data_IF_651235265605
#
_entry.id   IF_651235265605
#
_cell.length_a   1.000
_cell.length_b   1.000
_cell.length_c   1.000
_cell.angle_alpha   90.00
_cell.angle_beta   90.00
_cell.angle_gamma   90.00
#
_symmetry.space_group_name_H-M   'P 1'
#
loop_
_entity.id
_entity.type
_entity.pdbx_description
1 polymer ?
#
# COMPACT_ATOMS: atom_id res chain seq x y z
N UNK A 1 -13.73 -2.47 -24.35
CA UNK A 1 -13.19 -2.41 -23.24
C UNK A 1 -12.33 -1.87 -23.07
N UNK A 2 -12.35 -0.68 -22.23
CA UNK A 2 -11.28 0.26 -21.70
C UNK A 2 -10.41 -0.44 -20.30
N UNK A 3 -9.91 -0.66 -20.55
CA UNK A 3 -8.69 -1.14 -19.61
C UNK A 3 -7.60 0.48 -19.07
N UNK A 4 -8.23 0.91 -17.96
CA UNK A 4 -7.34 1.59 -17.34
C UNK A 4 -6.09 1.27 -17.60
N UNK A 5 -5.52 1.75 -18.17
CA UNK A 5 -4.29 1.52 -18.36
C UNK A 5 -3.45 2.58 -17.16
N UNK A 6 -3.18 2.68 -16.53
CA UNK A 6 -2.32 3.79 -14.89
C UNK A 6 -2.13 2.91 -13.69
N UNK A 7 -1.26 3.45 -13.08
CA UNK A 7 -2.01 3.31 -11.47
C UNK A 7 -2.57 4.51 -10.82
N UNK A 8 -3.55 4.24 -10.06
CA UNK A 8 -4.60 5.33 -9.48
C UNK A 8 -4.03 5.91 -8.44
N UNK A 9 -4.05 7.55 -7.98
CA UNK A 9 -3.73 7.80 -6.74
C UNK A 9 -4.59 7.80 -5.66
N UNK A 10 -6.22 7.64 -6.44
CA UNK A 10 -7.49 8.36 -5.80
C UNK A 10 -7.80 7.26 -4.78
N UNK A 11 -8.40 7.84 -3.69
CA UNK A 11 -8.79 7.21 -2.43
C UNK A 11 -10.03 7.34 -2.03
N UNK A 12 -11.12 6.39 -2.82
CA UNK A 12 -12.82 6.68 -1.65
C UNK A 12 -12.74 5.72 -0.70
N UNK A 13 -13.65 6.66 -0.15
CA UNK A 13 -14.05 5.66 1.22
C UNK A 13 -15.59 5.19 1.36
N UNK A 14 -16.33 4.35 1.31
CA UNK A 14 -17.28 3.94 1.54
C UNK A 14 -18.18 4.14 3.09
N UNK A 15 -19.33 5.01 2.87
CA UNK A 15 -20.19 5.21 3.77
C UNK A 15 -21.30 3.93 4.21
N UNK A 16 -21.57 3.35 4.88
CA UNK A 16 -22.58 2.76 5.12
C UNK A 16 -23.83 3.20 5.47
N UNK A 17 -23.73 4.23 6.54
CA UNK A 17 -25.01 5.11 6.40
C UNK A 17 -25.59 6.03 5.30
N UNK A 18 -25.10 6.11 4.39
CA UNK A 18 -25.46 6.62 2.99
C UNK A 18 -25.49 6.02 2.08
N UNK A 19 -24.84 4.64 1.95
CA UNK A 19 -24.78 3.96 1.16
C UNK A 19 -23.91 4.69 -0.64
N UNK A 20 -23.31 5.02 -0.01
CA UNK A 20 -22.09 6.00 -0.53
C UNK A 20 -20.96 6.12 -1.19
N UNK A 21 -19.82 6.25 -1.87
CA UNK A 21 -18.20 6.26 -2.07
C UNK A 21 -18.09 8.17 -2.51
N UNK A 22 -17.53 8.35 -1.55
CA UNK A 22 -16.71 9.94 -1.34
C UNK A 22 -15.66 9.89 -2.03
N UNK A 23 -15.01 10.20 -2.32
CA UNK A 23 -13.13 10.40 -3.10
C UNK A 23 -12.96 11.21 -1.24
N UNK A 24 -11.83 10.89 -0.61
CA UNK A 24 -11.00 11.45 0.36
C UNK A 24 -9.50 11.87 -0.27
N UNK A 25 -9.06 12.12 0.75
CA UNK A 25 -7.13 12.43 0.10
C UNK A 25 -6.58 11.24 -0.63
N UNK A 26 -6.18 12.00 -1.82
CA UNK A 26 -5.24 10.85 -2.50
C UNK A 26 -3.85 10.36 -2.04
N UNK A 27 -3.60 9.14 -2.31
CA UNK A 27 -2.33 9.02 -2.04
C UNK A 27 -0.90 9.73 -2.48
N UNK A 28 0.22 9.65 -1.51
CA UNK A 28 1.27 10.46 -1.92
C UNK A 28 1.69 9.84 -3.65
N UNK A 29 1.74 8.52 -3.46
CA UNK A 29 2.34 7.37 -4.64
C UNK A 29 1.04 7.26 -5.76
N UNK A 30 0.84 7.20 -6.55
CA UNK A 30 -0.06 6.40 -7.40
C UNK A 30 0.63 4.77 -7.82
N UNK A 31 0.00 3.99 -7.63
CA UNK A 31 0.29 2.27 -7.46
C UNK A 31 -0.97 1.29 -7.45
N UNK A 32 -0.76 0.22 -7.65
CA UNK A 32 -1.45 -0.80 -8.04
C UNK A 32 -0.99 -2.35 -7.26
N UNK A 33 -1.45 -2.99 -6.67
CA UNK A 33 -0.96 -4.33 -6.15
C UNK A 33 -0.13 -3.88 -4.94
N UNK A 34 -0.38 -3.06 -4.23
CA UNK A 34 0.48 -2.86 -2.76
C UNK A 34 -0.83 -3.67 -1.24
N UNK A 35 0.19 -3.92 -0.68
CA UNK A 35 -0.09 -4.39 0.46
C UNK A 35 -1.01 -3.36 1.18
N UNK A 36 -2.00 -3.55 1.90
CA UNK A 36 -2.55 -2.63 2.70
C UNK A 36 -2.58 -3.59 4.43
N UNK A 37 -2.15 -2.82 5.56
CA UNK A 37 -2.41 -3.28 6.76
C UNK A 37 -2.97 -2.28 7.73
N UNK A 38 -3.59 -2.71 8.81
CA UNK A 38 -4.53 -1.52 9.77
C UNK A 38 -3.89 -1.36 11.28
N UNK A 39 -3.81 -0.50 11.34
CA UNK A 39 -2.81 -0.48 12.80
C UNK A 39 -3.06 1.16 13.28
N UNK A 40 -3.66 1.30 14.59
CA UNK A 40 -4.39 1.70 15.39
C UNK A 40 -5.72 2.60 14.62
N UNK A 41 -6.38 2.06 14.01
CA UNK A 41 -7.53 2.74 13.04
C UNK A 41 -7.08 2.93 11.71
N UNK A 42 -5.77 3.50 11.45
CA UNK A 42 -4.84 4.29 10.44
C UNK A 42 -4.62 2.92 9.23
N UNK A 43 -4.54 3.36 8.28
CA UNK A 43 -4.16 2.09 7.28
C UNK A 43 -2.65 2.11 6.60
N UNK A 44 -1.90 1.22 6.67
CA UNK A 44 -0.40 1.58 6.26
C UNK A 44 -0.36 0.53 4.55
N UNK A 45 -0.06 1.20 3.44
CA UNK A 45 -0.16 0.59 2.47
C UNK A 45 2.07 1.10 2.12
N UNK A 46 1.55 -0.14 1.36
CA UNK A 46 3.17 -0.78 1.56
C UNK A 46 3.83 -1.20 0.31
N UNK A 47 4.54 -0.67 -0.66
CA UNK A 47 5.32 -1.48 -2.17
C UNK A 47 4.11 -1.24 -2.95
N UNK A 48 4.14 -1.84 -4.38
CA UNK A 48 3.00 -1.84 -4.89
C UNK A 48 4.00 -1.70 -6.94
N UNK A 49 3.01 -1.98 -7.59
CA UNK A 49 3.89 -1.62 -9.32
C UNK A 49 3.64 0.04 -9.48
N UNK A 50 5.39 0.57 -10.16
CA UNK A 50 5.29 1.68 -11.20
C UNK A 50 4.52 1.25 -12.33
N UNK A 51 4.18 2.15 -12.98
CA UNK A 51 3.83 2.46 -14.16
C UNK A 51 3.99 0.86 -15.16
N UNK A 52 3.41 0.72 -15.77
CA UNK A 52 3.58 -1.03 -17.09
C UNK A 52 4.45 -1.07 -17.34
N UNK A 53 5.00 0.26 -17.91
CA UNK A 53 6.04 0.02 -19.28
C UNK A 53 7.65 -0.22 -18.50
N UNK A 54 7.81 0.38 -17.31
CA UNK A 54 8.91 0.11 -16.23
C UNK A 54 9.30 -1.22 -15.97
N UNK A 55 8.22 -1.99 -15.58
CA UNK A 55 7.99 -2.85 -15.06
C UNK A 55 8.94 -3.33 -13.77
N UNK A 56 8.55 -2.08 -12.55
CA UNK A 56 9.20 -1.93 -11.33
C UNK A 56 8.29 -1.50 -10.24
N UNK A 57 9.03 -1.84 -9.28
CA UNK A 57 8.04 -1.89 -7.87
C UNK A 57 8.40 -0.59 -6.93
N UNK A 58 7.52 -0.50 -6.13
CA UNK A 58 7.34 0.86 -5.41
C UNK A 58 8.48 0.33 -4.25
N UNK A 59 8.92 1.33 -3.22
CA UNK A 59 8.92 0.63 -1.57
C UNK A 59 8.41 1.54 -0.93
N UNK A 60 7.68 2.33 -1.38
CA UNK A 60 6.95 3.20 -0.68
C UNK A 60 6.18 2.52 0.37
N UNK A 61 6.17 3.38 1.49
CA UNK A 61 5.57 2.47 2.67
C UNK A 61 4.72 4.20 3.45
N UNK A 62 3.38 4.29 3.14
CA UNK A 62 2.63 5.66 3.56
C UNK A 62 1.33 5.26 4.48
N UNK A 63 1.10 5.41 5.56
CA UNK A 63 0.16 6.12 6.15
C UNK A 63 -1.31 6.57 6.04
N UNK A 64 -2.24 6.34 5.78
CA UNK A 64 -3.54 7.35 6.04
C UNK A 64 -4.42 7.24 7.47
N UNK A 65 -4.68 8.26 7.86
CA UNK A 65 -5.24 8.85 8.55
C UNK A 65 -6.63 9.11 8.36
N UNK A 66 -7.49 8.57 8.67
CA UNK A 66 -8.94 8.33 8.15
C UNK A 66 -9.58 9.22 8.89
N UNK A 67 -9.41 9.70 10.16
CA UNK A 67 -9.79 10.92 11.18
C UNK A 67 -9.45 12.42 10.77
N UNK A 68 -8.03 12.37 10.58
CA UNK A 68 -7.40 13.76 9.99
C UNK A 68 -7.54 14.11 8.25
N UNK A 69 -7.85 12.93 7.87
CA UNK A 69 -8.09 12.37 5.80
C UNK A 69 -6.46 13.49 5.59
N UNK A 70 -5.79 12.72 6.44
CA UNK A 70 -4.21 13.10 5.66
C UNK A 70 -3.28 11.51 5.64
N UNK A 71 -2.29 11.92 4.78
CA UNK A 71 -1.06 11.28 4.40
C UNK A 71 0.03 11.20 5.32
N UNK A 72 1.14 10.35 6.07
CA UNK A 72 2.08 10.68 5.98
C UNK A 72 3.15 9.70 5.54
N UNK A 73 4.44 10.00 5.02
CA UNK A 73 5.31 9.23 4.51
C UNK A 73 6.27 8.13 5.36
N UNK A 74 6.23 7.06 5.74
CA UNK A 74 6.85 6.48 6.53
C UNK A 74 8.47 5.53 5.97
N UNK A 75 9.22 4.94 6.92
CA UNK A 75 10.09 4.17 6.44
C UNK A 75 9.82 3.17 4.87
N UNK A 76 10.29 3.50 3.89
CA UNK A 76 10.29 2.85 3.26
C UNK A 76 10.33 1.21 3.20
N UNK A 77 10.09 0.32 2.22
CA UNK A 77 11.08 -1.02 1.95
C UNK A 77 12.27 -1.20 1.64
N UNK A 78 12.81 -1.96 2.40
CA UNK A 78 13.82 -2.61 2.06
C UNK A 78 14.27 -3.23 0.38
N UNK A 79 13.12 -4.01 0.45
CA UNK A 79 12.93 -4.76 -1.18
C UNK A 79 11.65 -4.16 -1.45
N UNK A 80 11.24 -3.24 -3.26
CA UNK A 80 10.39 -2.80 -3.51
C UNK A 80 9.89 -4.49 -4.22
N UNK A 81 8.44 -3.88 -3.87
CA UNK A 81 7.61 -5.28 -4.33
C UNK A 81 6.97 -4.85 -4.53
N UNK A 82 5.99 -5.84 -5.99
CA UNK A 82 4.43 -5.76 -6.28
C UNK A 82 4.12 -6.99 -6.35
N UNK A 83 2.51 -7.44 -6.18
CA UNK A 83 1.87 -8.64 -6.34
C UNK A 83 2.46 -9.48 -4.74
N UNK A 84 2.98 -8.28 -3.75
CA UNK A 84 3.37 -8.98 -2.33
C UNK A 84 1.84 -9.47 -1.54
N UNK A 85 1.69 -10.18 -0.72
CA UNK A 85 0.89 -10.82 0.07
C UNK A 85 0.67 -9.80 1.50
N UNK A 86 0.31 -9.51 2.34
CA UNK A 86 0.58 -9.24 3.40
C UNK A 86 -0.94 -9.63 4.76
N UNK A 87 -0.11 -8.85 5.85
CA UNK A 87 -1.56 -9.33 7.29
C UNK A 87 -1.07 -8.70 7.92
N UNK A 88 -1.48 -8.07 8.73
CA UNK A 88 -1.48 -7.55 10.17
C UNK A 88 -1.83 -8.35 11.12
N UNK A 89 -0.53 -8.37 12.42
CA UNK A 89 -0.43 -8.70 13.55
C UNK A 89 -0.01 -7.92 14.73
N UNK A 90 -1.35 -7.59 15.36
CA UNK A 90 -0.90 -6.78 16.48
C UNK A 90 -0.49 -5.42 16.00
N UNK A 91 0.80 -4.89 16.48
CA UNK A 91 1.39 -3.64 15.47
C UNK A 91 2.00 -3.81 14.61
N UNK A 92 1.86 -5.03 13.94
CA UNK A 92 2.84 -5.14 12.61
C UNK A 92 1.98 -5.57 11.08
N UNK A 93 2.91 -4.86 10.46
CA UNK A 93 2.61 -5.67 9.04
C UNK A 93 3.08 -6.64 8.42
N UNK A 94 3.17 -8.06 7.86
CA UNK A 94 3.99 -8.66 7.72
C UNK A 94 4.09 -8.58 6.15
N UNK A 95 5.30 -8.44 5.31
CA UNK A 95 4.77 -8.29 3.45
C UNK A 95 5.67 -9.71 3.11
N UNK A 96 5.02 -10.31 2.58
CA UNK A 96 5.21 -11.75 2.15
C UNK A 96 5.55 -11.59 0.52
N UNK A 97 6.42 -12.86 -0.02
CA UNK A 97 6.39 -12.73 -1.69
C UNK A 97 6.76 -11.51 -2.36
N UNK A 98 5.85 -11.45 -3.44
CA UNK A 98 5.56 -10.17 -4.36
C UNK A 98 7.61 -10.39 -5.05
N UNK A 99 7.68 -9.62 -5.83
CA UNK A 99 9.04 -9.24 -6.61
C UNK A 99 9.29 -7.63 -6.81
N UNK A 100 10.87 -7.60 -7.28
CA UNK A 100 10.99 -5.74 -7.62
C UNK A 100 10.66 -5.81 -8.79
N UNK A 101 10.35 -6.52 -9.63
CA UNK A 101 9.94 -6.11 -11.39
C UNK A 101 8.51 -7.01 -11.63
N UNK A 102 7.86 -6.15 -12.44
CA UNK A 102 6.79 -7.03 -13.08
C UNK A 102 7.02 -8.40 -13.44
N UNK A 103 6.10 -9.07 -13.27
CA UNK A 103 6.12 -10.79 -14.12
C UNK A 103 6.62 -11.66 -13.37
N UNK A 104 7.43 -12.74 -13.37
CA UNK A 104 7.62 -13.89 -12.57
C UNK A 104 8.73 -13.33 -11.44
N UNK A 105 9.03 -12.51 -11.09
CA UNK A 105 10.41 -11.66 -10.07
C UNK A 105 9.34 -12.46 -9.10
N UNK A 106 10.16 -12.97 -7.61
CA UNK A 106 9.82 -13.59 -6.66
C UNK A 106 11.00 -13.46 -5.84
N UNK A 107 10.57 -12.90 -4.57
CA UNK A 107 11.07 -12.54 -3.30
C UNK A 107 10.64 -13.52 -2.62
N UNK A 108 11.78 -14.50 -2.16
CA UNK A 108 12.25 -14.91 -0.59
C UNK A 108 12.51 -14.28 0.57
N UNK A 109 12.38 -13.08 0.28
CA UNK A 109 12.44 -12.01 1.96
C UNK A 109 10.92 -11.67 2.36
N UNK A 110 11.27 -12.22 3.54
CA UNK A 110 9.82 -11.69 4.47
C UNK A 110 9.77 -10.27 5.16
N UNK A 111 9.62 -8.89 5.08
CA UNK A 111 9.71 -8.01 5.91
C UNK A 111 8.45 -7.69 6.92
N UNK A 112 8.89 -7.43 7.88
CA UNK A 112 8.10 -6.89 8.98
C UNK A 112 8.08 -5.36 9.38
N UNK A 113 6.75 -4.47 9.20
CA UNK A 113 7.04 -3.53 9.28
C UNK A 113 6.03 -3.33 10.83
N UNK A 114 7.02 -2.43 12.17
CA UNK A 114 7.06 -2.91 13.19
C UNK A 114 6.12 -1.11 13.45
N UNK A 115 4.89 -1.22 13.83
CA UNK A 115 4.55 0.55 14.37
C UNK A 115 3.76 0.38 15.58
N UNK A 116 4.40 -0.24 16.60
CA UNK A 116 4.54 0.01 18.20
C UNK A 116 5.28 1.40 18.81
N UNK A 117 5.03 1.91 19.79
CA UNK A 117 5.78 3.34 20.66
C UNK A 117 7.34 2.04 20.06
N UNK A 118 8.12 3.52 19.49
CA UNK A 118 9.78 3.89 20.00
C UNK A 118 9.83 3.51 21.03
N UNK A 119 9.98 2.67 22.22
CA UNK A 119 10.77 2.45 23.68
C UNK A 119 12.27 4.08 23.79
#
# INVERSE_FOLDING_TARGET
VWFVLGNLNTVEKYDVSTDSWHYVAPMPTGRRTMVVGTIGGKAQLIGGEKMPETGASWSANEEYDPKTNQWRILQPMVTPRHGAAGGTIGNRVIVVGGGPTGGRAFSKVTEIFDYGEKE
#
